data_IF_268377756186
#
_entry.id   IF_268377756186
#
_cell.length_a   1.000
_cell.length_b   1.000
_cell.length_c   1.000
_cell.angle_alpha   90.00
_cell.angle_beta   90.00
_cell.angle_gamma   90.00
#
_symmetry.space_group_name_H-M   'P 1'
#
loop_
_entity.id
_entity.type
_entity.pdbx_description
1 polymer ?
#
# COMPACT_ATOMS: atom_id res chain seq x y z
N UNK A 1 50.16 25.45 -22.97
CA UNK A 1 48.97 24.37 -22.23
C UNK A 1 48.13 24.98 -21.37
N UNK A 2 47.00 24.14 -21.67
CA UNK A 2 45.47 24.72 -21.12
C UNK A 2 45.26 25.19 -19.50
N UNK A 3 44.73 27.03 -20.68
CA UNK A 3 43.91 27.76 -19.56
C UNK A 3 42.22 27.83 -19.74
N UNK A 4 41.85 26.07 -19.34
CA UNK A 4 40.58 25.87 -19.75
C UNK A 4 39.58 25.38 -19.05
N UNK A 5 40.78 25.13 -17.47
CA UNK A 5 40.30 24.28 -16.58
C UNK A 5 39.31 24.83 -15.51
N UNK A 6 38.70 25.78 -15.30
CA UNK A 6 38.86 27.11 -14.36
C UNK A 6 37.29 27.51 -14.01
N UNK A 7 36.43 26.98 -15.75
CA UNK A 7 35.11 27.49 -16.13
C UNK A 7 34.03 26.68 -15.70
N UNK A 8 34.35 25.29 -15.33
CA UNK A 8 33.48 24.10 -14.78
C UNK A 8 32.93 24.56 -13.85
N UNK A 9 31.87 26.05 -13.31
CA UNK A 9 31.25 26.20 -12.13
C UNK A 9 30.80 24.41 -12.55
N UNK A 10 30.61 23.98 -11.16
CA UNK A 10 29.84 22.93 -11.40
C UNK A 10 28.39 23.26 -10.43
N UNK A 11 27.50 23.76 -12.36
CA UNK A 11 26.26 24.35 -12.07
C UNK A 11 25.68 22.82 -11.89
N UNK A 12 25.53 22.00 -10.69
CA UNK A 12 24.48 21.07 -10.13
C UNK A 12 23.18 22.01 -10.01
N UNK A 13 21.97 21.90 -11.12
CA UNK A 13 21.30 22.93 -11.10
C UNK A 13 20.28 22.34 -10.09
N UNK A 14 20.02 23.39 -9.42
CA UNK A 14 19.44 23.11 -7.26
C UNK A 14 18.22 23.09 -7.68
N UNK A 15 17.55 23.54 -9.08
CA UNK A 15 16.17 22.38 -9.90
C UNK A 15 15.87 20.93 -9.61
N UNK A 16 17.12 20.07 -9.59
CA UNK A 16 17.42 18.88 -9.45
C UNK A 16 16.75 18.66 -7.97
N UNK A 17 16.96 19.08 -6.78
CA UNK A 17 17.21 18.65 -4.93
C UNK A 17 14.81 19.44 -5.40
N UNK A 18 14.59 20.00 -6.19
CA UNK A 18 13.30 20.64 -6.40
C UNK A 18 12.12 19.60 -6.82
N UNK A 19 12.56 18.91 -7.64
CA UNK A 19 11.66 17.71 -8.52
C UNK A 19 11.79 16.54 -7.39
N UNK A 20 10.68 16.36 -6.92
CA UNK A 20 10.36 15.17 -5.68
C UNK A 20 9.74 14.01 -6.61
N UNK A 21 9.58 12.87 -6.23
CA UNK A 21 8.70 11.87 -6.68
C UNK A 21 7.56 12.40 -6.34
N UNK A 22 6.78 13.19 -5.64
CA UNK A 22 5.43 13.55 -5.22
C UNK A 22 5.30 14.86 -6.97
N UNK A 23 6.19 15.22 -6.84
CA UNK A 23 5.52 16.50 -8.14
C UNK A 23 5.50 15.60 -9.57
N UNK A 24 6.40 14.38 -10.17
CA UNK A 24 6.63 13.66 -11.07
C UNK A 24 5.42 12.88 -11.18
N UNK A 25 5.04 12.50 -10.13
CA UNK A 25 3.59 11.26 -10.07
C UNK A 25 2.17 11.82 -10.43
N UNK A 26 2.35 12.91 -9.88
CA UNK A 26 1.21 14.29 -10.36
C UNK A 26 0.99 14.51 -11.04
N UNK A 27 2.24 15.48 -12.21
CA UNK A 27 2.31 15.14 -13.66
C UNK A 27 1.65 13.75 -14.27
N UNK A 28 2.56 12.93 -14.11
CA UNK A 28 1.90 11.51 -14.97
C UNK A 28 0.13 11.16 -14.86
N UNK A 29 -0.06 11.34 -13.33
CA UNK A 29 -1.52 11.48 -13.45
C UNK A 29 -2.31 12.54 -14.17
N UNK A 30 -1.66 13.79 -14.49
CA UNK A 30 -2.46 14.47 -15.58
C UNK A 30 -2.64 14.42 -16.75
N UNK A 31 -0.93 14.31 -17.29
CA UNK A 31 -0.84 14.37 -18.34
C UNK A 31 -0.35 12.72 -19.10
N UNK A 32 -0.44 12.04 -18.64
CA UNK A 32 0.32 10.15 -18.67
C UNK A 32 -1.17 9.41 -18.63
N UNK A 33 -1.82 9.53 -17.94
CA UNK A 33 -2.98 8.32 -16.87
C UNK A 33 -4.41 8.59 -17.60
N UNK A 34 -4.55 9.58 -18.15
CA UNK A 34 -6.03 9.68 -18.74
C UNK A 34 -5.90 9.16 -20.55
N UNK A 35 -4.26 9.19 -20.94
CA UNK A 35 -4.36 8.79 -22.55
C UNK A 35 -4.30 7.32 -22.39
N UNK A 36 -4.04 6.18 -20.91
CA UNK A 36 -4.51 4.83 -21.30
C UNK A 36 -5.59 4.49 -21.21
N UNK A 37 -5.58 2.73 -21.40
CA UNK A 37 -7.12 2.18 -21.47
C UNK A 37 -7.58 2.27 -20.12
N UNK A 38 -9.18 2.39 -19.45
CA UNK A 38 -9.73 2.22 -18.18
C UNK A 38 -9.03 1.35 -17.56
N UNK A 39 -8.93 -0.08 -17.77
CA UNK A 39 -8.56 -1.25 -16.68
C UNK A 39 -6.86 -1.04 -16.14
N UNK A 40 -6.26 -0.49 -17.04
CA UNK A 40 -4.80 0.07 -16.84
C UNK A 40 -4.64 1.22 -16.26
N UNK A 41 -5.60 2.20 -16.16
CA UNK A 41 -5.60 3.69 -15.08
C UNK A 41 -5.91 3.27 -14.07
N UNK A 42 -7.19 1.95 -13.69
CA UNK A 42 -6.95 1.62 -12.39
C UNK A 42 -6.27 0.89 -11.54
N UNK A 43 -5.43 0.05 -12.79
CA UNK A 43 -4.66 -0.89 -11.97
C UNK A 43 -3.36 0.13 -11.40
N UNK A 44 -2.99 1.37 -12.45
CA UNK A 44 -1.81 2.60 -12.24
C UNK A 44 -2.10 3.15 -10.87
N UNK A 45 -3.01 3.44 -11.14
CA UNK A 45 -3.76 4.10 -9.52
C UNK A 45 -3.53 3.64 -8.17
N UNK A 46 -3.37 1.99 -8.20
CA UNK A 46 -3.35 1.12 -7.16
C UNK A 46 -1.60 1.33 -6.97
N UNK A 47 -1.18 0.79 -7.87
CA UNK A 47 0.87 0.90 -8.06
C UNK A 47 0.81 2.56 -7.66
N UNK A 48 0.70 3.56 -7.92
CA UNK A 48 0.50 4.51 -7.61
C UNK A 48 0.86 4.93 -6.14
N UNK A 49 -0.28 4.68 -5.80
CA UNK A 49 -0.42 3.98 -3.65
C UNK A 49 0.44 3.59 -3.23
N UNK A 50 0.82 2.84 -3.78
CA UNK A 50 2.26 1.71 -3.42
C UNK A 50 3.34 2.36 -3.02
N UNK A 51 3.23 3.27 -4.63
CA UNK A 51 5.33 3.87 -4.78
C UNK A 51 5.20 5.17 -3.50
N UNK A 52 3.66 5.95 -3.35
CA UNK A 52 3.55 6.90 -1.81
C UNK A 52 4.19 6.62 -0.90
N UNK A 53 3.53 5.13 -0.77
CA UNK A 53 3.38 4.61 0.36
C UNK A 53 5.37 4.40 1.09
N UNK A 54 6.29 4.28 0.00
CA UNK A 54 7.42 3.83 0.00
C UNK A 54 8.21 5.14 -0.39
N UNK A 55 8.08 6.01 -1.04
CA UNK A 55 8.82 7.43 -2.19
C UNK A 55 8.53 8.43 -1.63
N UNK A 56 7.42 8.69 -0.72
CA UNK A 56 6.88 9.84 -0.20
C UNK A 56 6.75 10.22 1.25
N UNK A 57 8.03 9.47 2.19
CA UNK A 57 8.22 9.74 3.87
C UNK A 57 9.67 9.65 4.11
N UNK A 58 10.28 10.35 3.97
CA UNK A 58 10.07 11.88 3.42
C UNK A 58 10.56 12.22 2.09
N UNK A 59 9.44 12.69 1.48
CA UNK A 59 9.03 13.09 -0.04
C UNK A 59 10.93 12.98 -0.94
N UNK A 60 11.72 12.14 -1.67
CA UNK A 60 12.56 11.56 -2.06
C UNK A 60 12.78 12.69 -2.92
N UNK A 61 13.62 13.41 -3.28
CA UNK A 61 14.21 14.23 -4.38
C UNK A 61 14.64 12.80 -5.95
N UNK A 62 14.01 12.95 -6.84
CA UNK A 62 13.94 12.10 -8.18
C UNK A 62 15.30 11.60 -8.57
N UNK A 63 16.34 12.85 -8.37
CA UNK A 63 17.44 12.54 -9.02
C UNK A 63 18.19 11.54 -7.49
N UNK A 64 17.96 11.28 -6.38
CA UNK A 64 18.42 10.48 -5.55
C UNK A 64 17.68 8.95 -5.47
N UNK A 65 16.72 9.03 -6.25
CA UNK A 65 16.30 7.21 -6.55
C UNK A 65 17.15 6.86 -7.24
N UNK A 66 17.91 6.05 -6.85
CA UNK A 66 19.20 4.86 -7.13
C UNK A 66 18.38 3.44 -7.42
N UNK A 67 18.87 2.95 -8.35
CA UNK A 67 18.65 1.51 -8.80
C UNK A 67 18.59 0.57 -7.18
N UNK A 68 19.54 0.64 -6.24
CA UNK A 68 19.33 -0.16 -4.75
C UNK A 68 17.32 0.54 -4.38
N UNK A 69 17.27 1.30 -4.29
CA UNK A 69 15.90 1.69 -3.56
C UNK A 69 14.88 0.94 -4.54
N UNK A 70 15.33 0.99 -5.56
CA UNK A 70 14.01 0.11 -6.61
C UNK A 70 13.83 -1.12 -6.08
N UNK A 71 15.03 -1.94 -5.61
CA UNK A 71 15.30 -3.31 -5.32
C UNK A 71 14.28 -3.18 -4.03
N UNK A 72 14.66 -2.29 -3.23
CA UNK A 72 14.14 -2.51 -2.05
C UNK A 72 12.75 -2.30 -1.93
N UNK A 73 12.20 -1.59 -2.73
CA UNK A 73 10.85 -1.24 -2.88
C UNK A 73 10.03 -2.46 -3.19
N UNK A 74 10.59 -3.26 -4.25
CA UNK A 74 10.20 -4.50 -4.55
C UNK A 74 9.98 -5.18 -3.85
N UNK A 75 11.41 -5.59 -3.03
CA UNK A 75 11.04 -6.69 -1.82
C UNK A 75 10.37 -5.92 -0.25
N UNK A 76 9.89 -5.07 -0.50
CA UNK A 76 9.23 -4.32 0.68
C UNK A 76 7.36 -4.54 0.45
N UNK A 77 7.04 -4.12 -1.56
CA UNK A 77 6.12 -4.93 -1.64
C UNK A 77 5.72 -6.21 -1.31
N UNK A 78 6.62 -7.11 -1.54
CA UNK A 78 6.30 -8.67 -1.57
C UNK A 78 6.39 -8.44 0.03
N UNK A 79 6.87 -7.98 0.99
CA UNK A 79 6.68 -8.72 2.34
C UNK A 79 5.13 -7.63 2.48
N UNK A 80 4.54 -6.58 2.43
CA UNK A 80 3.67 -6.13 2.70
C UNK A 80 2.41 -6.62 1.99
N UNK A 81 2.53 -7.44 1.08
CA UNK A 81 1.60 -8.46 0.62
C UNK A 81 1.61 -9.65 1.44
N UNK A 82 2.14 -10.12 1.63
CA UNK A 82 2.28 -10.96 2.59
C UNK A 82 1.79 -10.89 3.88
N UNK A 83 2.02 -9.40 4.62
CA UNK A 83 1.78 -9.16 5.87
C UNK A 83 0.00 -9.03 5.89
N UNK A 84 -0.47 -8.36 4.48
CA UNK A 84 -2.02 -7.79 4.42
C UNK A 84 -2.46 -8.92 4.42
N UNK A 85 -2.23 -10.35 3.78
CA UNK A 85 -2.27 -11.98 3.66
C UNK A 85 -2.85 -12.12 5.02
N UNK A 86 -1.76 -12.44 5.69
CA UNK A 86 -1.35 -12.45 7.26
C UNK A 86 -2.47 -11.82 7.60
N UNK A 87 -2.38 -10.57 7.91
CA UNK A 87 -3.83 -9.79 8.38
C UNK A 87 -5.35 -10.60 8.26
N UNK A 88 -5.57 -10.02 7.23
CA UNK A 88 -6.81 -10.77 6.51
C UNK A 88 -7.14 -12.03 7.04
N UNK A 89 -6.38 -13.33 7.21
CA UNK A 89 -6.28 -14.56 7.44
C UNK A 89 -6.57 -14.40 9.43
N UNK A 90 -5.99 -13.81 10.26
CA UNK A 90 -5.95 -13.25 11.46
C UNK A 90 -7.40 -13.16 11.64
N UNK A 91 -8.02 -11.61 11.23
CA UNK A 91 -9.31 -11.26 10.73
C UNK A 91 -10.25 -12.24 10.66
N UNK A 92 -10.40 -13.17 9.72
CA UNK A 92 -11.41 -14.07 9.34
C UNK A 92 -11.50 -15.27 10.70
N UNK A 93 -10.04 -15.60 10.67
CA UNK A 93 -10.70 -16.58 12.45
C UNK A 93 -11.07 -16.12 13.06
N UNK A 94 -11.17 -14.57 13.56
CA UNK A 94 -11.30 -13.99 15.06
C UNK A 94 -12.77 -13.67 14.56
N UNK A 95 -13.10 -13.60 13.55
CA UNK A 95 -14.69 -13.51 12.98
C UNK A 95 -15.46 -15.27 13.11
N UNK A 96 -14.92 -16.10 12.57
CA UNK A 96 -15.24 -17.49 12.99
C UNK A 96 -15.54 -17.36 13.80
N UNK A 97 -14.49 -17.35 15.34
CA UNK A 97 -14.73 -17.29 16.68
C UNK A 97 -15.92 -16.80 17.53
N UNK A 98 -15.65 -15.73 16.83
CA UNK A 98 -17.19 -14.77 17.26
C UNK A 98 -18.20 -15.62 17.01
N UNK A 99 -18.52 -15.98 15.75
CA UNK A 99 -19.44 -16.36 15.28
C UNK A 99 -20.00 -17.63 15.94
N UNK A 100 -19.18 -18.73 16.23
CA UNK A 100 -19.41 -20.12 16.92
C UNK A 100 -19.72 -19.52 18.54
N UNK A 101 -19.09 -18.49 18.61
CA UNK A 101 -19.17 -18.17 20.25
C UNK A 101 -21.25 -17.63 20.60
N UNK A 102 -21.41 -17.10 19.93
CA UNK A 102 -22.73 -16.46 19.03
C UNK A 102 -23.74 -17.49 18.79
N UNK A 103 -22.91 -18.41 18.09
CA UNK A 103 -24.20 -20.20 18.24
C UNK A 103 -24.37 -20.70 19.26
N UNK A 104 -23.22 -20.32 20.04
CA UNK A 104 -23.45 -21.55 21.49
C UNK A 104 -24.20 -20.52 22.13
N UNK A 105 -24.44 -19.75 22.38
CA UNK A 105 -25.27 -18.90 23.12
C UNK A 105 -27.23 -19.01 22.70
N UNK A 106 -27.03 -19.31 21.68
CA UNK A 106 -29.03 -19.81 21.11
C UNK A 106 -28.82 -21.11 21.18
N UNK A 107 -28.52 -21.66 22.55
CA UNK A 107 -29.43 -22.68 22.38
C UNK A 107 -29.56 -23.30 24.18
N UNK A 108 -30.40 -22.85 24.89
CA UNK A 108 -30.84 -23.02 26.05
C UNK A 108 -31.97 -21.97 26.18
N UNK A 109 -32.92 -22.25 25.77
CA UNK A 109 -34.31 -22.22 26.15
C UNK A 109 -35.60 -22.90 25.08
N UNK A 110 -35.90 -23.93 25.13
CA UNK A 110 -36.53 -25.02 25.28
C UNK A 110 -36.09 -26.12 25.80
N UNK A 111 -36.36 -26.93 27.09
CA UNK A 111 -38.16 -26.81 27.39
C UNK A 111 -38.76 -27.99 28.76
N UNK A 112 -39.14 -27.31 29.50
CA UNK A 112 -40.34 -28.28 30.49
C UNK A 112 -41.37 -28.55 30.09
N UNK A 113 -41.77 -29.10 29.91
CA UNK A 113 -42.53 -30.08 29.80
C UNK A 113 -42.45 -31.26 30.51
N UNK A 114 -42.97 -31.59 31.77
CA UNK A 114 -43.59 -32.74 32.34
C UNK A 114 -44.52 -32.34 32.84
N UNK A 115 -45.85 -33.46 32.66
CA UNK A 115 -46.81 -33.85 32.79
C UNK A 115 -46.48 -34.91 34.13
N UNK A 116 -47.65 -34.53 35.59
CA UNK A 116 -48.09 -35.78 36.00
C UNK A 116 -49.22 -35.90 36.65
N UNK A 117 -50.05 -36.94 36.71
CA UNK A 117 -51.32 -37.01 36.56
C UNK A 117 -51.82 -37.54 37.84
N UNK A 118 -53.08 -37.66 37.92
CA UNK A 118 -53.98 -38.47 38.78
C UNK A 118 -53.98 -38.13 40.39
N UNK A 119 -54.93 -37.43 40.66
CA UNK A 119 -56.21 -37.97 42.08
C UNK A 119 -57.45 -37.34 42.05
#
# INVERSE_FOLDING_TARGET
MQKWAELAVNVQPRHAELITFRYVAERYQREVLPQKGLRTQQDNLKELAKLYEFFDAPPAPLANIEPIHIRQYLDWRVQDAVRRLQRKGRVAREMKGKFERIGKRRCFRTSGISRVSGA
#
